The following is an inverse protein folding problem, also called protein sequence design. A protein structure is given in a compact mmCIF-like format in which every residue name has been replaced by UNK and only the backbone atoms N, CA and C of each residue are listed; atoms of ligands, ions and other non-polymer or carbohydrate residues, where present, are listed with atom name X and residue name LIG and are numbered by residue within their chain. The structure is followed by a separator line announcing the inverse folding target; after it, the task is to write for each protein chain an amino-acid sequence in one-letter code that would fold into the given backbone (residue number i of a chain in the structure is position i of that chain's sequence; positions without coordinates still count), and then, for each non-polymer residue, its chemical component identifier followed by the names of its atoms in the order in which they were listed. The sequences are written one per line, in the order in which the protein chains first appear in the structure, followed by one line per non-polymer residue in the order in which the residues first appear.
data_IF_385048165350
#
_entry.id   IF_385048165350
#
_cell.length_a   1.000
_cell.length_b   1.000
_cell.length_c   1.000
_cell.angle_alpha   90.00
_cell.angle_beta   90.00
_cell.angle_gamma   90.00
#
_symmetry.space_group_name_H-M   'P 1'
#
loop_
_entity.id
_entity.type
_entity.pdbx_description
1 polymer ?
#
# COMPACT_ATOMS: atom_id res chain seq x y z
N UNK A 1 7.61 0.13 7.28
CA UNK A 1 7.52 -0.86 7.77
C UNK A 1 6.07 -2.06 7.78
N UNK A 2 5.97 -3.13 7.56
CA UNK A 2 4.85 -4.43 7.61
C UNK A 2 4.20 -4.58 8.57
N UNK A 3 2.29 -4.10 8.44
CA UNK A 3 2.22 -3.80 9.55
C UNK A 3 2.03 -5.15 10.64
N UNK A 4 1.73 -5.02 11.45
CA UNK A 4 2.16 -6.37 12.89
C UNK A 4 1.17 -7.52 12.24
N UNK A 5 1.60 -8.29 12.37
CA UNK A 5 0.60 -9.56 12.39
C UNK A 5 -0.14 -10.50 13.27
N UNK A 6 -1.42 -10.52 13.77
CA UNK A 6 -1.79 -11.33 14.48
C UNK A 6 -2.19 -12.89 14.17
N UNK A 7 -1.52 -14.19 14.72
CA UNK A 7 -2.30 -15.17 13.84
C UNK A 7 -3.13 -15.81 15.41
N UNK A 8 -4.27 -16.20 14.35
CA UNK A 8 -5.12 -17.19 15.52
C UNK A 8 -4.86 -18.67 15.59
N UNK A 9 -4.28 -19.25 16.90
CA UNK A 9 -4.46 -20.65 16.93
C UNK A 9 -4.63 -21.45 17.64
N UNK A 10 -5.81 -22.13 17.43
CA UNK A 10 -6.34 -23.53 18.29
C UNK A 10 -6.50 -24.48 17.96
N UNK A 11 -7.47 -25.64 18.52
CA UNK A 11 -7.65 -26.81 17.61
C UNK A 11 -9.05 -26.30 16.48
N UNK A 12 -9.26 -27.70 16.38
CA UNK A 12 -10.75 -27.32 14.81
C UNK A 12 -11.84 -27.23 15.41
N UNK A 13 -13.15 -25.95 15.37
CA UNK A 13 -14.03 -25.86 15.94
C UNK A 13 -14.41 -25.21 16.86
N UNK A 14 -12.89 -24.77 17.76
CA UNK A 14 -12.92 -23.66 18.59
C UNK A 14 -14.00 -22.27 18.20
N UNK A 15 -14.23 -22.24 16.89
CA UNK A 15 -14.56 -20.87 16.36
C UNK A 15 -13.24 -19.23 15.69
N UNK A 16 -12.28 -20.20 15.20
CA UNK A 16 -11.09 -19.27 14.60
C UNK A 16 -12.00 -18.39 13.60
N UNK A 17 -12.70 -19.08 12.31
CA UNK A 17 -13.02 -18.01 10.95
C UNK A 17 -14.33 -17.83 12.14
N UNK A 18 -14.54 -17.66 12.78
CA UNK A 18 -16.09 -17.03 13.22
C UNK A 18 -15.56 -15.54 14.15
N UNK A 19 -14.28 -16.37 14.57
CA UNK A 19 -13.69 -14.84 15.24
C UNK A 19 -13.42 -13.95 14.25
N UNK A 20 -12.40 -14.80 13.75
CA UNK A 20 -11.79 -13.49 12.06
C UNK A 20 -12.68 -13.04 11.71
N UNK A 21 -14.07 -13.70 10.92
CA UNK A 21 -15.23 -12.81 10.45
C UNK A 21 -15.85 -11.64 11.29
N UNK A 22 -16.01 -11.88 13.06
CA UNK A 22 -16.40 -11.12 13.70
C UNK A 22 -15.79 -9.94 13.29
N UNK A 23 -14.17 -9.79 14.08
CA UNK A 23 -13.19 -8.57 14.13
C UNK A 23 -12.86 -8.13 12.54
N UNK A 24 -13.52 -8.50 11.46
CA UNK A 24 -13.20 -8.16 10.46
C UNK A 24 -14.54 -7.29 9.99
N UNK A 25 -15.54 -7.94 10.67
CA UNK A 25 -17.00 -7.45 10.55
C UNK A 25 -17.48 -6.26 10.88
N UNK A 26 -16.74 -4.99 12.14
CA UNK A 26 -16.97 -3.60 11.78
C UNK A 26 -16.71 -2.99 11.32
N UNK A 27 -15.69 -2.87 10.19
CA UNK A 27 -15.80 -1.51 9.84
C UNK A 27 -14.39 -1.93 8.59
N UNK A 28 -14.06 -2.90 7.57
CA UNK A 28 -13.65 -3.46 6.51
C UNK A 28 -15.07 -4.07 5.23
N UNK A 29 -14.89 -3.25 4.34
CA UNK A 29 -15.44 -3.72 3.02
C UNK A 29 -14.26 -4.99 2.40
N UNK A 30 -15.80 -5.94 2.10
CA UNK A 30 -14.69 -7.33 1.23
C UNK A 30 -14.57 -6.83 0.01
N UNK A 31 -13.00 -7.17 0.18
CA UNK A 31 -11.98 -7.60 -1.14
C UNK A 31 -12.86 -8.81 -1.80
N UNK A 32 -12.91 -8.92 -3.30
CA UNK A 32 -13.17 -9.93 -3.73
C UNK A 32 -12.42 -10.74 -4.14
N UNK A 33 -12.69 -12.39 -3.84
CA UNK A 33 -11.69 -13.44 -4.88
C UNK A 33 -11.72 -13.44 -5.60
N UNK A 34 -10.16 -13.06 -5.97
CA UNK A 34 -9.69 -13.54 -7.13
C UNK A 34 -9.24 -15.62 -7.21
N UNK A 35 -10.23 -16.29 -8.12
CA UNK A 35 -9.86 -17.46 -8.55
C UNK A 35 -8.30 -17.06 -8.28
N UNK A 36 -7.59 -18.30 -8.12
CA UNK A 36 -6.01 -19.07 -8.82
C UNK A 36 -4.74 -18.95 -7.94
N UNK A 37 -5.09 -18.92 -6.81
CA UNK A 37 -3.73 -18.94 -5.49
C UNK A 37 -3.98 -19.68 -4.84
N UNK A 38 -2.98 -20.70 -4.07
CA UNK A 38 -2.87 -21.77 -3.09
C UNK A 38 -3.17 -21.77 -1.98
N UNK A 39 -4.74 -21.87 -1.68
CA UNK A 39 -5.11 -22.27 -0.62
C UNK A 39 -4.64 -21.90 0.93
N UNK A 40 -5.53 -21.47 1.98
CA UNK A 40 -5.77 -22.08 3.09
C UNK A 40 -4.81 -20.86 4.22
N UNK A 41 -4.44 -19.62 3.64
CA UNK A 41 -4.12 -18.40 5.03
C UNK A 41 -5.14 -16.94 4.65
N UNK A 42 -6.55 -16.67 5.43
CA UNK A 42 -7.06 -15.81 4.84
C UNK A 42 -6.17 -14.54 6.00
N UNK A 43 -5.58 -13.55 5.75
CA UNK A 43 -5.44 -12.63 5.58
C UNK A 43 -6.25 -11.26 5.69
N UNK A 44 -6.78 -10.76 7.39
CA UNK A 44 -7.85 -9.57 7.34
C UNK A 44 -6.93 -8.27 7.97
N UNK A 45 -6.87 -7.18 7.13
CA UNK A 45 -6.57 -5.87 8.16
C UNK A 45 -7.33 -6.02 9.18
N UNK A 46 -7.13 -5.32 9.98
CA UNK A 46 -8.04 -4.59 11.66
C UNK A 46 -7.79 -3.22 11.83
N UNK A 47 -8.09 -2.12 11.88
CA UNK A 47 -7.81 -1.04 12.62
C UNK A 47 -8.58 -1.25 14.03
N UNK A 48 -8.08 -0.80 14.79
CA UNK A 48 -9.07 -0.52 16.44
C UNK A 48 -7.94 0.48 17.12
N UNK A 49 -8.44 1.45 17.47
CA UNK A 49 -8.77 3.00 18.45
C UNK A 49 -7.23 3.43 17.43
N UNK A 50 -7.34 3.09 16.24
CA UNK A 50 -5.89 3.70 15.28
C UNK A 50 -4.88 3.35 14.95
N UNK A 51 -5.13 2.38 15.80
CA UNK A 51 -3.60 1.00 15.56
C UNK A 51 -4.03 0.01 14.40
N UNK A 52 -3.52 -0.31 13.53
CA UNK A 52 -3.19 -1.15 12.46
C UNK A 52 -2.52 -2.60 12.90
N UNK A 53 -3.44 -3.51 12.48
CA UNK A 53 -2.48 -4.79 12.67
C UNK A 53 -3.33 -6.02 11.15
N UNK A 54 -2.70 -6.81 11.04
CA UNK A 54 -3.19 -7.79 10.16
C UNK A 54 -3.33 -9.56 10.85
N UNK A 55 -4.52 -9.52 11.02
CA UNK A 55 -5.28 -11.11 11.40
C UNK A 55 -5.42 -12.15 10.60
N UNK A 56 -4.79 -13.07 11.18
CA UNK A 56 -4.37 -14.50 10.07
C UNK A 56 -5.23 -15.58 10.52
N UNK A 57 -6.38 -16.08 9.93
CA UNK A 57 -6.24 -17.48 10.34
C UNK A 57 -5.49 -18.16 9.87
N UNK A 58 -5.03 -19.20 10.88
CA UNK A 58 -4.33 -20.55 10.63
C UNK A 58 -5.09 -21.51 10.08
N UNK A 59 -6.35 -21.46 9.82
CA UNK A 59 -7.86 -22.32 9.33
C UNK A 59 -6.72 -23.69 8.86
N UNK A 60 -6.73 -24.88 9.61
CA UNK A 60 -6.16 -25.93 8.83
C UNK A 60 -5.29 -26.97 9.87
N UNK A 61 -4.82 -26.06 10.91
CA UNK A 61 -4.08 -27.24 11.98
C UNK A 61 -3.93 -28.60 12.33
N UNK A 62 -5.02 -29.20 11.69
CA UNK A 62 -4.60 -30.69 11.92
C UNK A 62 -4.80 -31.75 10.48
N UNK A 63 -4.41 -32.77 10.47
CA UNK A 63 -4.14 -33.47 9.41
C UNK A 63 -5.28 -34.26 8.86
N UNK A 64 -5.77 -34.31 7.65
CA UNK A 64 -6.58 -34.98 6.55
C UNK A 64 -6.07 -36.66 6.75
N UNK A 65 -6.75 -37.44 7.52
CA UNK A 65 -6.74 -38.82 7.82
C UNK A 65 -5.94 -39.53 6.87
N UNK A 66 -4.80 -39.75 7.59
CA UNK A 66 -4.29 -41.24 6.67
C UNK A 66 -3.09 -40.97 5.40
N UNK A 67 -1.47 -40.18 5.60
CA UNK A 67 -0.78 -40.60 4.52
C UNK A 67 0.05 -39.18 5.10
N UNK A 68 1.76 -39.23 4.85
CA UNK A 68 2.72 -37.87 5.02
C UNK A 68 1.92 -36.32 5.12
N UNK A 69 0.80 -35.95 5.82
CA UNK A 69 0.40 -34.27 6.20
C UNK A 69 0.85 -33.76 7.06
N UNK A 70 1.16 -35.05 8.08
CA UNK A 70 1.28 -34.53 9.62
C UNK A 70 2.44 -33.52 9.55
N UNK A 71 3.69 -33.77 9.09
CA UNK A 71 4.50 -32.68 8.80
C UNK A 71 4.19 -31.44 8.52
N UNK A 72 3.64 -31.34 7.09
CA UNK A 72 3.13 -29.74 6.36
C UNK A 72 2.14 -28.95 7.11
N UNK A 73 1.40 -29.50 8.05
CA UNK A 73 0.33 -28.93 9.32
C UNK A 73 1.29 -28.72 10.17
N UNK A 74 1.50 -28.86 10.68
CA UNK A 74 2.85 -28.49 11.73
C UNK A 74 3.68 -27.26 11.42
N UNK A 75 4.61 -27.30 10.47
CA UNK A 75 5.28 -26.56 9.44
C UNK A 75 4.40 -24.98 9.83
N UNK A 76 3.53 -25.48 8.83
CA UNK A 76 2.25 -24.09 8.72
C UNK A 76 2.31 -23.78 10.02
N UNK A 77 1.29 -24.09 11.14
CA UNK A 77 1.52 -23.43 12.29
C UNK A 77 2.86 -23.10 13.10
N UNK A 78 4.12 -23.72 12.81
CA UNK A 78 5.21 -23.04 13.01
C UNK A 78 5.91 -21.87 12.56
N UNK A 79 5.48 -21.55 11.33
CA UNK A 79 5.69 -20.65 10.57
C UNK A 79 4.59 -19.55 10.83
N UNK A 80 3.63 -19.89 10.83
CA UNK A 80 2.50 -18.48 11.58
C UNK A 80 2.49 -18.24 12.85
N UNK A 81 3.43 -18.97 13.61
CA UNK A 81 4.00 -18.31 15.07
C UNK A 81 5.20 -18.01 14.45
N UNK A 82 5.76 -18.40 14.08
CA UNK A 82 7.24 -17.31 13.21
C UNK A 82 6.86 -15.89 12.86
N UNK A 83 5.97 -16.02 12.50
CA UNK A 83 5.46 -14.94 11.06
C UNK A 83 4.79 -13.96 12.19
N UNK A 84 4.19 -14.31 13.14
CA UNK A 84 3.07 -13.42 13.92
C UNK A 84 3.73 -12.32 15.06
N UNK A 85 3.60 -11.16 15.38
CA UNK A 85 4.15 -10.00 16.18
C UNK A 85 3.31 -10.40 17.93
N UNK A 86 2.42 -11.11 17.67
CA UNK A 86 0.97 -11.52 18.44
C UNK A 86 0.23 -12.64 18.00
N UNK A 87 0.23 -13.54 18.95
CA UNK A 87 -0.80 -14.87 19.20
C UNK A 87 -2.00 -14.46 19.84
N UNK A 88 -3.33 -14.90 19.44
CA UNK A 88 -4.48 -15.73 19.83
C UNK A 88 -4.60 -16.98 19.52
N UNK A 89 -4.70 -17.58 21.37
CA UNK A 89 -5.06 -19.50 21.46
C UNK A 89 -6.16 -19.09 22.04
N UNK A 90 -6.77 -19.90 20.80
CA UNK A 90 -8.56 -19.78 20.89
C UNK A 90 -9.09 -21.11 21.21
N UNK A 91 -9.44 -21.59 22.28
CA UNK A 91 -9.64 -22.69 22.61
C UNK A 91 -11.58 -21.89 23.05
N UNK A 92 -12.53 -23.43 23.29
CA UNK A 92 -13.36 -23.16 23.00
C UNK A 92 -14.46 -23.73 24.83
N UNK A 93 -15.26 -23.11 25.37
CA UNK A 93 -15.66 -23.28 26.83
C UNK A 93 -16.36 -24.32 26.81
N UNK A 94 -17.34 -24.87 25.99
CA UNK A 94 -18.26 -25.51 25.88
C UNK A 94 -17.70 -27.23 26.00
N UNK A 95 -16.05 -27.03 25.63
CA UNK A 95 -15.56 -28.66 25.41
C UNK A 95 -14.63 -28.86 26.40
N UNK A 96 -14.69 -27.59 27.73
CA UNK A 96 -13.35 -27.54 28.55
C UNK A 96 -11.56 -27.75 27.78
N UNK A 97 -11.02 -27.93 29.05
CA UNK A 97 -9.09 -27.95 28.55
C UNK A 97 -9.11 -29.36 28.02
N UNK A 98 -8.66 -29.61 26.84
CA UNK A 98 -8.44 -30.92 25.96
C UNK A 98 -7.39 -31.15 25.98
N UNK A 99 -6.68 -32.49 26.01
CA UNK A 99 -5.20 -32.77 25.45
C UNK A 99 -5.07 -31.97 24.34
N UNK A 100 -5.58 -31.97 22.99
CA UNK A 100 -4.60 -31.09 22.38
C UNK A 100 -4.71 -29.44 22.48
N UNK A 101 -5.47 -28.79 23.06
CA UNK A 101 -5.02 -27.58 24.07
C UNK A 101 -4.10 -27.90 24.77
N UNK A 102 -3.80 -28.83 25.87
CA UNK A 102 -2.73 -28.33 26.35
C UNK A 102 -1.51 -29.08 25.37
N UNK A 103 -1.27 -29.55 24.47
CA UNK A 103 -0.06 -29.57 23.29
C UNK A 103 0.24 -28.61 22.86
N UNK A 104 -0.82 -27.44 22.61
CA UNK A 104 -1.09 -26.54 21.38
C UNK A 104 0.00 -25.48 22.54
N UNK A 105 -0.53 -25.45 23.70
CA UNK A 105 0.15 -24.48 24.91
C UNK A 105 1.23 -24.93 25.02
N UNK A 106 1.75 -26.06 25.31
CA UNK A 106 3.20 -26.72 25.82
C UNK A 106 4.18 -25.96 24.69
N UNK A 107 3.72 -25.72 22.99
CA UNK A 107 4.41 -25.34 22.18
C UNK A 107 4.38 -24.11 21.82
N UNK A 108 3.27 -23.22 22.43
CA UNK A 108 2.95 -22.21 22.55
C UNK A 108 4.23 -21.35 23.73
N UNK A 109 4.32 -22.34 25.04
CA UNK A 109 5.31 -21.35 25.84
C UNK A 109 6.78 -21.73 25.54
N UNK A 110 6.66 -22.28 24.43
CA UNK A 110 8.56 -22.16 23.96
C UNK A 110 8.32 -20.77 23.29
N UNK A 111 7.40 -20.16 22.72
CA UNK A 111 7.75 -18.65 21.23
C UNK A 111 8.22 -17.87 22.84
N UNK A 112 8.76 -16.96 22.15
CA UNK A 112 9.08 -15.35 23.12
C UNK A 112 8.05 -14.78 22.86
N UNK A 113 7.02 -14.64 22.06
CA UNK A 113 5.70 -14.28 21.12
C UNK A 113 4.87 -13.76 21.92
N UNK A 114 4.31 -12.79 22.55
CA UNK A 114 3.13 -12.60 23.49
C UNK A 114 2.09 -13.72 22.95
N UNK A 115 1.41 -14.18 24.11
CA UNK A 115 0.15 -15.33 23.54
C UNK A 115 -0.92 -14.33 24.33
N UNK A 116 -2.04 -14.51 23.83
CA UNK A 116 -3.42 -14.15 24.47
C UNK A 116 -4.63 -15.34 24.37
N UNK A 117 -4.83 -15.85 25.38
CA UNK A 117 -5.27 -16.84 25.98
C UNK A 117 -7.10 -16.82 25.57
N UNK A 118 -7.44 -17.01 24.82
CA UNK A 118 -8.86 -16.79 24.08
C UNK A 118 -10.03 -17.60 24.83
N UNK A 119 -11.00 -17.90 25.13
CA UNK A 119 -12.16 -18.55 25.63
C UNK A 119 -13.11 -18.43 24.90
N UNK A 120 -13.79 -18.98 23.63
CA UNK A 120 -14.46 -18.73 22.59
C UNK A 120 -15.99 -19.66 23.47
N UNK A 121 -17.05 -18.92 22.67
CA UNK A 121 -18.53 -19.52 22.98
C UNK A 121 -19.32 -19.64 24.34
N UNK A 122 -18.39 -18.37 24.95
CA UNK A 122 -19.07 -17.59 26.31
C UNK A 122 -20.02 -17.14 25.99
N UNK A 123 -21.48 -17.79 25.73
CA UNK A 123 -22.46 -17.33 25.27
C UNK A 123 -23.81 -16.80 26.46
N UNK A 124 -23.03 -17.07 27.60
CA UNK A 124 -23.97 -16.60 28.71
C UNK A 124 -23.02 -16.13 29.55
N UNK A 125 -23.49 -15.94 31.39
CA UNK A 125 -22.96 -15.59 32.37
C UNK A 125 -21.93 -17.08 33.03
N UNK A 126 -22.90 -17.81 33.06
CA UNK A 126 -22.09 -19.27 33.16
C UNK A 126 -21.47 -19.78 32.68
N UNK A 127 -21.03 -19.70 31.45
CA UNK A 127 -19.94 -20.08 30.51
C UNK A 127 -18.75 -19.18 30.58
N UNK A 128 -19.18 -18.05 31.01
CA UNK A 128 -18.04 -17.08 30.77
C UNK A 128 -17.16 -17.01 32.33
N UNK A 129 -18.26 -17.70 33.79
CA UNK A 129 -17.41 -17.67 34.88
C UNK A 129 -16.96 -19.57 34.54
N UNK A 130 -17.03 -20.34 33.73
CA UNK A 130 -16.69 -21.30 33.66
C UNK A 130 -15.15 -21.35 32.76
N UNK A 131 -15.13 -20.38 32.17
CA UNK A 131 -13.30 -20.09 31.79
C UNK A 131 -12.44 -19.58 32.52
N UNK A 132 -12.81 -19.63 34.00
CA UNK A 132 -11.51 -19.84 35.03
C UNK A 132 -10.81 -21.12 34.97
N UNK A 133 -11.41 -22.11 34.34
CA UNK A 133 -10.83 -23.33 34.47
C UNK A 133 -9.87 -23.49 33.53
N UNK A 134 -9.31 -22.42 32.39
CA UNK A 134 -8.49 -22.17 31.37
C UNK A 134 -7.41 -21.89 31.92
N UNK A 135 -6.82 -21.32 33.36
CA UNK A 135 -6.00 -21.06 33.83
C UNK A 135 -4.92 -22.26 34.18
N UNK A 136 -5.42 -23.63 33.98
CA UNK A 136 -4.58 -24.22 34.20
C UNK A 136 -3.72 -24.80 32.89
N UNK A 137 -3.79 -24.35 32.03
CA UNK A 137 -3.27 -24.20 30.67
C UNK A 137 -2.28 -23.33 30.97
N UNK A 138 -2.28 -22.37 31.65
CA UNK A 138 -0.60 -21.79 32.44
C UNK A 138 -0.47 -20.48 31.22
N UNK A 139 -1.31 -19.72 30.69
CA UNK A 139 -1.05 -19.17 29.58
C UNK A 139 -1.11 -17.22 29.89
N UNK A 140 -1.52 -17.49 31.03
CA UNK A 140 -2.06 -15.77 32.11
C UNK A 140 -3.28 -16.11 31.48
N UNK A 141 -3.97 -15.00 32.33
CA UNK A 141 -5.35 -14.55 32.35
C UNK A 141 -6.48 -15.23 31.20
N UNK A 142 -6.99 -16.01 31.84
CA UNK A 142 -8.14 -16.38 30.08
C UNK A 142 -9.01 -15.14 29.90
N UNK A 143 -9.24 -14.60 28.46
CA UNK A 143 -10.20 -13.88 28.25
C UNK A 143 -11.46 -14.43 27.64
N UNK A 144 -12.50 -14.48 28.39
CA UNK A 144 -13.75 -15.08 28.07
C UNK A 144 -14.25 -14.24 26.75
N UNK A 145 -14.87 -14.94 25.80
CA UNK A 145 -15.46 -13.74 24.66
C UNK A 145 -16.47 -15.26 24.19
N UNK A 146 -17.82 -14.50 23.24
CA UNK A 146 -18.90 -15.38 22.18
C UNK A 146 -18.25 -14.51 21.10
N UNK A 147 -17.55 -15.31 19.88
CA UNK A 147 -17.44 -14.20 18.82
C UNK A 147 -18.29 -14.38 17.83
N UNK A 148 -19.56 -15.63 18.51
CA UNK A 148 -21.00 -15.31 17.40
C UNK A 148 -21.85 -14.44 17.69
N UNK A 149 -21.92 -13.76 19.33
CA UNK A 149 -22.89 -12.83 19.51
C UNK A 149 -21.79 -11.65 19.75
N UNK A 150 -20.68 -11.34 19.61
CA UNK A 150 -19.91 -9.90 19.85
C UNK A 150 -19.88 -9.92 21.51
N UNK A 151 -19.73 -10.49 22.29
CA UNK A 151 -19.29 -10.53 23.44
C UNK A 151 -17.90 -10.59 23.90
N UNK A 152 -17.23 -9.74 24.60
CA UNK A 152 -15.75 -9.50 25.05
C UNK A 152 -15.13 -9.16 23.64
N UNK A 153 -15.42 -9.36 22.47
CA UNK A 153 -14.46 -8.77 21.49
C UNK A 153 -13.80 -7.66 21.34
N UNK A 154 -14.62 -6.52 21.85
CA UNK A 154 -13.33 -4.90 22.38
C UNK A 154 -12.39 -5.22 22.96
N UNK A 155 -12.84 -6.02 24.14
CA UNK A 155 -11.61 -5.51 24.97
C UNK A 155 -10.34 -7.00 24.64
N UNK A 156 -10.66 -8.09 24.09
CA UNK A 156 -9.92 -8.54 22.99
C UNK A 156 -8.98 -7.82 21.88
N UNK A 157 -9.74 -6.53 21.83
CA UNK A 157 -9.34 -5.84 20.87
C UNK A 157 -8.16 -4.80 21.61
N UNK A 158 -8.71 -4.72 22.56
CA UNK A 158 -8.04 -3.73 23.28
C UNK A 158 -6.60 -4.18 23.61
N UNK A 159 -6.88 -5.24 24.08
CA UNK A 159 -5.77 -6.48 24.95
C UNK A 159 -4.88 -6.98 23.33
N UNK A 160 -5.12 -6.75 22.63
CA UNK A 160 -4.32 -6.81 21.05
C UNK A 160 -3.35 -5.94 20.97
N UNK A 161 -3.88 -4.91 21.01
CA UNK A 161 -3.42 -3.65 20.78
C UNK A 161 -2.64 -3.27 22.13
N UNK A 162 -2.55 -3.28 23.05
CA UNK A 162 -1.88 -3.31 24.40
C UNK A 162 -0.57 -4.65 24.01
N UNK A 163 -0.77 -5.55 23.64
CA UNK A 163 0.21 -6.31 23.69
C UNK A 163 1.34 -6.50 22.33
N UNK A 164 0.40 -5.86 21.20
CA UNK A 164 1.45 -5.69 19.75
C UNK A 164 2.79 -4.63 19.99
N UNK A 165 3.98 -5.13 19.51
CA UNK A 165 5.05 -3.82 20.21
C UNK A 165 4.61 -2.80 19.73
N UNK A 166 4.51 -1.91 20.75
CA UNK A 166 4.51 -0.46 20.76
C UNK A 166 5.12 -0.08 19.21
N UNK A 167 4.67 0.58 18.69
CA UNK A 167 5.63 1.12 17.15
C UNK A 167 6.26 2.08 17.95
N UNK A 168 7.46 1.39 17.21
CA UNK A 168 9.13 2.62 17.89
C UNK A 168 8.63 4.18 17.57
N UNK A 169 8.56 4.19 18.80
CA UNK A 169 8.67 6.09 18.62
C UNK A 169 9.92 6.25 16.94
N UNK A 170 9.58 6.60 16.01
CA UNK A 170 9.96 6.73 14.91
C UNK A 170 11.01 7.46 14.74
N UNK A 171 12.19 6.22 15.26
CA UNK A 171 13.60 6.30 14.85
C UNK A 171 13.78 5.69 13.11
N UNK A 172 12.83 6.65 12.42
CA UNK A 172 13.11 7.34 10.94
C UNK A 172 13.89 5.78 10.22
N UNK A 173 13.79 4.80 10.17
CA UNK A 173 14.37 4.01 9.19
C UNK A 173 14.12 5.46 7.76
N UNK A 174 15.29 5.61 7.04
CA UNK A 174 15.54 6.63 6.28
C UNK A 174 14.62 6.22 5.36
N UNK A 175 13.34 7.20 5.00
CA UNK A 175 12.38 7.55 4.52
C UNK A 175 13.17 6.73 2.63
N UNK A 176 12.91 5.62 2.03
CA UNK A 176 14.02 4.98 0.55
C UNK A 176 12.67 5.77 -0.28
N UNK A 177 12.94 6.97 -0.89
CA UNK A 177 11.76 7.63 -1.74
C UNK A 177 12.45 5.98 -3.08
N UNK A 178 11.51 5.36 -3.63
CA UNK A 178 11.54 4.64 -4.92
C UNK A 178 11.82 4.85 -6.11
N UNK A 179 12.35 5.11 -6.83
CA UNK A 179 12.34 5.91 -8.40
C UNK A 179 12.44 4.70 -9.52
N UNK A 180 11.69 4.83 -10.48
CA UNK A 180 11.77 4.04 -11.90
C UNK A 180 11.67 4.64 -12.96
N UNK A 181 13.12 4.69 -13.61
CA UNK A 181 13.10 5.14 -14.66
C UNK A 181 12.42 3.98 -16.24
N UNK A 182 11.21 5.18 -16.51
CA UNK A 182 10.64 4.07 -17.54
C UNK A 182 10.47 4.95 -18.68
N UNK A 183 9.98 4.18 -19.86
CA UNK A 183 10.08 4.96 -21.29
C UNK A 183 10.11 3.70 -22.76
N UNK A 184 9.97 4.47 -23.99
CA UNK A 184 10.44 3.51 -25.13
C UNK A 184 11.86 2.84 -24.77
N UNK A 185 11.79 2.29 -25.59
CA UNK A 185 13.42 1.90 -26.04
C UNK A 185 13.99 2.95 -26.88
N UNK A 186 15.53 3.38 -27.00
CA UNK A 186 16.24 4.50 -27.40
C UNK A 186 15.81 5.97 -27.20
N UNK A 187 15.09 6.51 -26.26
CA UNK A 187 14.76 7.20 -25.70
C UNK A 187 15.72 8.00 -24.32
N UNK A 188 16.57 7.37 -24.83
CA UNK A 188 18.01 7.43 -23.46
C UNK A 188 17.86 7.29 -22.21
N UNK A 189 16.92 6.58 -21.71
CA UNK A 189 17.20 6.02 -19.99
C UNK A 189 18.09 5.61 -19.89
N UNK A 190 18.71 4.57 -20.39
CA UNK A 190 20.47 4.32 -19.78
C UNK A 190 21.54 5.54 -19.67
N UNK A 191 21.54 6.40 -20.65
CA UNK A 191 22.20 7.69 -20.38
C UNK A 191 21.79 8.38 -19.25
N UNK A 192 20.04 8.91 -19.00
CA UNK A 192 19.79 9.37 -18.01
C UNK A 192 20.05 8.80 -16.74
N UNK A 193 19.84 7.33 -16.49
CA UNK A 193 20.64 6.85 -15.49
C UNK A 193 22.20 7.05 -15.33
N UNK A 194 23.20 6.56 -16.08
CA UNK A 194 24.36 7.24 -15.95
C UNK A 194 24.62 8.73 -15.20
N UNK A 195 23.72 9.35 -16.22
CA UNK A 195 24.29 11.30 -15.75
C UNK A 195 23.61 11.51 -14.27
N UNK A 196 22.46 10.86 -14.02
CA UNK A 196 22.41 10.79 -12.56
C UNK A 196 23.11 10.23 -11.55
N UNK A 197 23.82 9.26 -12.10
CA UNK A 197 25.05 8.70 -11.16
C UNK A 197 25.88 8.85 -10.74
N UNK A 198 26.77 9.18 -12.16
CA UNK A 198 27.68 10.34 -12.15
C UNK A 198 27.50 11.60 -11.72
N UNK A 199 26.62 12.37 -11.04
CA UNK A 199 26.52 13.71 -10.24
C UNK A 199 27.01 13.99 -9.26
N UNK A 200 27.97 14.99 -8.96
CA UNK A 200 29.22 15.08 -7.67
C UNK A 200 28.02 14.93 -6.39
N UNK A 201 26.71 14.73 -6.48
CA UNK A 201 25.94 14.68 -5.31
C UNK A 201 25.21 13.32 -5.08
N UNK A 202 25.56 12.23 -5.61
CA UNK A 202 25.32 11.16 -5.55
C UNK A 202 26.02 10.21 -5.30
N UNK A 203 26.11 9.46 -4.46
CA UNK A 203 26.86 8.53 -3.66
C UNK A 203 26.32 7.11 -4.17
N UNK A 204 27.12 6.24 -4.83
CA UNK A 204 26.64 4.89 -4.53
C UNK A 204 27.03 3.91 -3.74
N UNK A 205 25.91 3.37 -3.21
CA UNK A 205 26.36 2.05 -2.13
C UNK A 205 26.53 0.67 -2.74
N UNK A 206 27.80 0.41 -3.15
CA UNK A 206 27.58 -1.07 -3.67
C UNK A 206 27.43 -1.98 -2.56
N UNK A 207 26.48 -2.28 -1.76
CA UNK A 207 26.62 -3.22 -0.50
C UNK A 207 26.48 -4.76 -0.67
N UNK A 208 27.02 -5.23 -1.18
CA UNK A 208 26.59 -6.73 -1.82
C UNK A 208 26.29 -7.28 -0.40
N UNK A 209 24.60 -7.96 -0.63
CA UNK A 209 24.12 -8.92 0.87
C UNK A 209 23.32 -8.78 0.99
N UNK A 210 21.90 -8.41 0.16
CA UNK A 210 20.32 -8.51 0.48
C UNK A 210 19.50 -8.86 -0.50
N UNK A 211 19.56 -10.07 -0.67
CA UNK A 211 19.02 -11.55 -1.73
C UNK A 211 17.79 -10.43 -1.55
N UNK A 212 16.98 -10.28 -2.67
CA UNK A 212 16.43 -11.07 -3.87
C UNK A 212 16.77 -10.32 -5.17
N UNK A 213 16.84 -9.75 -5.41
CA UNK A 213 17.09 -8.19 -6.59
C UNK A 213 18.30 -8.02 -6.68
N UNK A 214 19.02 -8.25 -7.42
CA UNK A 214 20.60 -7.88 -7.34
C UNK A 214 20.13 -6.97 -8.83
N UNK A 215 19.39 -6.14 -9.25
CA UNK A 215 19.06 -5.00 -10.17
C UNK A 215 18.64 -3.57 -9.70
N UNK A 216 18.42 -3.37 -8.65
CA UNK A 216 18.14 -2.15 -7.91
C UNK A 216 19.12 -1.16 -7.37
N UNK A 217 19.63 -0.02 -7.60
CA UNK A 217 20.54 0.89 -7.25
C UNK A 217 20.15 1.68 -6.23
N UNK A 218 21.10 0.88 -4.83
CA UNK A 218 20.85 2.42 -3.84
C UNK A 218 21.78 3.60 -3.92
N UNK A 219 20.88 4.56 -3.56
CA UNK A 219 22.15 6.11 -3.41
C UNK A 219 22.01 7.02 -2.77
N UNK A 220 22.67 7.81 -2.41
CA UNK A 220 22.56 8.92 -1.50
C UNK A 220 21.85 10.42 -2.22
N UNK A 221 21.19 10.68 -1.85
CA UNK A 221 20.77 12.00 -3.11
C UNK A 221 20.61 13.25 -2.04
N UNK A 222 21.77 14.45 -1.87
CA UNK A 222 22.08 15.14 -0.62
C UNK A 222 21.26 14.59 1.19
N UNK A 223 21.78 13.57 1.36
CA UNK A 223 21.51 12.72 2.68
C UNK A 223 19.96 12.05 2.75
N UNK A 224 19.29 11.93 1.80
CA UNK A 224 18.31 11.01 1.53
C UNK A 224 18.76 9.80 0.36
N UNK A 225 18.21 8.64 1.10
CA UNK A 225 18.36 7.58 0.26
C UNK A 225 17.38 7.28 -0.99
N UNK A 226 18.00 6.93 -1.59
CA UNK A 226 16.77 7.05 -3.05
C UNK A 226 17.29 5.34 -3.40
N UNK A 227 16.28 4.68 -4.25
CA UNK A 227 16.44 3.48 -4.52
C UNK A 227 15.82 3.08 -6.23
N UNK A 228 16.94 3.62 -6.80
CA UNK A 228 16.71 2.99 -8.57
C UNK A 228 15.93 1.88 -8.52
N UNK A 229 14.93 1.93 -8.98
CA UNK A 229 14.19 0.31 -9.71
C UNK A 229 14.63 0.46 -11.29
N UNK A 230 15.24 -1.35 -11.10
CA UNK A 230 15.11 -1.72 -12.68
C UNK A 230 16.36 -1.28 -13.53
N UNK A 231 17.35 -1.29 -12.42
CA UNK A 231 18.63 -0.77 -13.30
C UNK A 231 19.12 -1.27 -14.18
N UNK A 232 19.57 -2.55 -13.69
CA UNK A 232 19.54 -3.67 -14.85
C UNK A 232 19.03 -4.05 -16.27
N UNK A 233 18.12 -3.74 -16.35
CA UNK A 233 16.99 -3.91 -17.63
C UNK A 233 17.67 -2.22 -18.16
N UNK A 234 18.27 -1.42 -17.62
CA UNK A 234 18.72 -0.20 -18.31
C UNK A 234 20.11 -0.63 -18.68
N UNK A 235 20.85 -1.04 -18.14
CA UNK A 235 22.42 -1.12 -18.35
C UNK A 235 22.57 -2.45 -19.16
N UNK A 236 22.14 -3.97 -18.91
CA UNK A 236 22.04 -4.09 -20.23
C UNK A 236 21.90 -4.50 -21.23
N UNK A 237 20.84 -3.26 -21.77
CA UNK A 237 20.49 -2.96 -23.03
C UNK A 237 21.62 -2.32 -24.02
N UNK A 238 22.44 -2.05 -23.73
CA UNK A 238 23.49 -1.41 -24.56
C UNK A 238 24.67 -2.11 -24.67
N UNK A 239 23.98 -3.88 -25.03
CA UNK A 239 24.69 -4.50 -25.55
C UNK A 239 23.23 -5.85 -25.58
N UNK A 240 22.87 -5.87 -27.07
CA UNK A 240 21.97 -7.19 -27.25
C UNK A 240 20.57 -7.02 -27.96
N UNK A 241 20.72 -7.78 -29.02
CA UNK A 241 20.06 -7.50 -30.43
C UNK A 241 18.57 -7.36 -30.55
N UNK A 242 17.67 -7.27 -31.79
CA UNK A 242 16.69 -7.12 -32.02
C UNK A 242 15.32 -8.51 -32.14
N UNK A 243 14.41 -8.31 -31.19
CA UNK A 243 13.49 -9.10 -30.99
C UNK A 243 12.59 -8.96 -29.44
N UNK A 244 13.24 -8.77 -28.12
CA UNK A 244 12.84 -8.23 -27.35
C UNK A 244 11.83 -7.12 -26.35
N UNK A 245 11.12 -7.05 -27.55
CA UNK A 245 9.85 -5.58 -26.76
C UNK A 245 8.99 -6.15 -26.14
N UNK A 246 8.48 -7.03 -25.89
CA UNK A 246 7.09 -7.63 -25.07
C UNK A 246 7.64 -7.49 -23.94
N UNK A 247 8.49 -7.96 -23.21
CA UNK A 247 9.38 -7.88 -22.23
C UNK A 247 9.65 -6.74 -21.63
N UNK A 248 10.59 -5.87 -22.66
CA UNK A 248 10.62 -4.50 -22.58
C UNK A 248 9.42 -3.63 -21.56
N UNK A 249 7.90 -3.75 -21.80
CA UNK A 249 6.91 -3.50 -21.04
C UNK A 249 6.58 -3.70 -19.94
N UNK A 250 6.94 -5.40 -19.70
CA UNK A 250 5.74 -5.65 -18.54
C UNK A 250 7.47 -5.37 -17.33
N UNK A 251 8.57 -5.20 -17.78
CA UNK A 251 9.35 -5.10 -17.22
C UNK A 251 9.54 -3.71 -16.52
N UNK A 252 8.68 -2.53 -17.19
CA UNK A 252 8.41 -1.21 -16.85
C UNK A 252 7.21 -1.28 -16.07
N UNK A 253 6.74 -2.14 -16.51
CA UNK A 253 5.02 -1.98 -15.31
C UNK A 253 5.46 -2.65 -14.00
N UNK A 254 6.34 -3.60 -13.82
CA UNK A 254 7.22 -4.13 -12.46
C UNK A 254 7.65 -3.05 -12.01
N UNK A 255 8.47 -2.51 -12.70
CA UNK A 255 8.77 -1.06 -12.12
C UNK A 255 8.28 -0.23 -11.71
N UNK A 256 7.44 0.19 -12.32
CA UNK A 256 6.20 1.25 -12.00
C UNK A 256 5.45 0.56 -10.70
N UNK A 257 5.05 -0.29 -10.19
CA UNK A 257 4.11 -1.25 -9.23
C UNK A 257 5.21 -0.95 -7.82
N UNK A 258 6.38 -1.19 -8.13
CA UNK A 258 7.40 -1.02 -6.96
C UNK A 258 8.14 0.58 -7.05
N UNK A 259 7.73 1.22 -7.73
CA UNK A 259 8.26 2.90 -7.32
C UNK A 259 7.24 3.85 -6.70
N UNK A 260 7.83 4.82 -5.90
CA UNK A 260 6.88 6.11 -5.90
C UNK A 260 6.75 6.97 -6.52
N UNK A 261 8.11 7.77 -7.14
CA UNK A 261 7.86 8.47 -7.92
C UNK A 261 8.51 7.32 -9.36
N UNK A 262 7.87 8.02 -10.56
CA UNK A 262 8.37 7.29 -12.40
C UNK A 262 8.38 8.60 -12.80
N UNK A 263 9.74 8.57 -13.17
CA UNK A 263 10.52 9.70 -14.50
C UNK A 263 10.06 8.56 -15.78
N UNK A 264 9.27 9.29 -16.21
CA UNK A 264 9.19 9.17 -17.68
C UNK A 264 9.67 9.80 -18.73
N UNK A 265 10.77 9.24 -19.22
CA UNK A 265 11.33 9.66 -20.38
C UNK A 265 10.75 9.54 -21.82
N UNK A 266 10.82 10.97 -22.68
CA UNK A 266 10.52 10.81 -23.80
C UNK A 266 11.39 11.47 -24.77
N UNK A 267 11.16 10.90 -26.23
CA UNK A 267 12.47 11.93 -26.85
C UNK A 267 11.91 12.46 -27.64
N UNK A 268 12.37 13.81 -27.12
CA UNK A 268 12.03 15.37 -27.40
C UNK A 268 12.15 15.54 -28.73
N UNK A 269 12.77 14.70 -29.83
CA UNK A 269 12.94 14.73 -31.51
C UNK A 269 12.10 13.86 -32.06
N UNK A 270 11.25 13.16 -31.55
CA UNK A 270 9.48 12.66 -32.13
C UNK A 270 7.85 13.36 -31.30
N UNK A 271 7.65 13.50 -32.08
CA UNK A 271 5.86 13.10 -31.60
C UNK A 271 6.17 12.19 -30.14
N UNK A 272 5.16 12.11 -29.60
CA UNK A 272 4.93 11.19 -28.18
C UNK A 272 3.80 10.08 -29.21
N UNK A 273 4.66 8.63 -28.71
CA UNK A 273 4.35 7.76 -29.02
C UNK A 273 3.04 7.09 -28.54
N UNK A 274 2.27 6.52 -29.21
CA UNK A 274 1.20 5.49 -28.45
C UNK A 274 1.51 5.15 -27.19
N UNK A 275 3.13 4.39 -27.40
CA UNK A 275 3.81 3.38 -26.61
C UNK A 275 4.30 4.34 -24.78
N UNK A 276 4.54 5.74 -24.95
CA UNK A 276 4.42 6.65 -24.37
C UNK A 276 3.12 6.71 -23.90
N UNK A 277 1.67 6.96 -24.10
CA UNK A 277 1.01 7.18 -23.92
C UNK A 277 0.41 5.68 -22.96
N UNK A 278 0.24 5.05 -23.05
CA UNK A 278 0.14 3.73 -22.72
C UNK A 278 0.87 3.44 -21.12
N UNK A 279 2.27 3.53 -20.88
CA UNK A 279 3.21 3.82 -20.34
C UNK A 279 2.57 4.75 -19.11
N UNK A 280 2.46 6.10 -19.69
CA UNK A 280 1.69 7.12 -19.11
C UNK A 280 0.61 6.55 -18.16
N UNK A 281 -0.31 5.94 -19.10
CA UNK A 281 -2.02 5.76 -18.44
C UNK A 281 -1.42 4.90 -17.28
N UNK A 282 -0.68 3.77 -17.31
CA UNK A 282 -0.27 2.92 -16.01
C UNK A 282 0.00 3.43 -15.25
N UNK A 283 1.22 4.30 -15.09
CA UNK A 283 1.56 5.03 -13.97
C UNK A 283 0.80 5.47 -13.15
N UNK A 284 -0.76 6.18 -13.81
CA UNK A 284 -1.81 6.58 -13.36
C UNK A 284 -2.51 5.81 -12.83
N UNK A 285 -3.32 4.86 -13.24
CA UNK A 285 -3.83 3.77 -12.82
C UNK A 285 -3.16 3.38 -11.42
N UNK A 286 -1.85 2.85 -11.38
CA UNK A 286 -1.05 2.22 -10.21
C UNK A 286 -0.55 3.37 -9.43
N UNK A 287 -1.09 5.20 -9.73
CA UNK A 287 -1.70 5.82 -8.77
C UNK A 287 0.07 6.12 -8.43
N UNK A 288 0.96 6.34 -8.93
CA UNK A 288 2.26 6.58 -8.69
C UNK A 288 2.89 7.97 -8.95
N UNK A 289 3.91 8.37 -8.38
CA UNK A 289 4.13 9.93 -8.72
C UNK A 289 4.81 10.13 -10.29
N UNK A 290 5.09 11.32 -11.06
CA UNK A 290 5.61 10.79 -12.24
C UNK A 290 5.92 12.45 -12.67
N UNK A 291 7.36 12.51 -13.34
CA UNK A 291 7.98 13.35 -14.14
C UNK A 291 7.99 13.37 -15.28
N UNK A 292 7.71 13.72 -16.34
CA UNK A 292 7.89 13.95 -17.23
C UNK A 292 9.39 14.43 -17.90
N UNK A 293 10.49 13.55 -18.58
CA UNK A 293 11.81 13.97 -18.78
C UNK A 293 11.71 13.82 -20.94
N UNK A 294 11.46 15.16 -20.86
CA UNK A 294 11.68 15.25 -22.45
C UNK A 294 13.47 15.21 -22.59
N UNK A 295 13.92 14.12 -23.03
CA UNK A 295 15.32 13.96 -23.23
C UNK A 295 15.79 14.09 -24.70
N UNK A 296 17.30 14.08 -25.30
CA UNK A 296 17.51 14.46 -26.39
C UNK A 296 17.12 15.90 -26.67
N UNK A 297 17.22 16.72 -25.88
CA UNK A 297 16.57 18.31 -25.91
C UNK A 297 17.97 19.38 -27.18
N UNK A 298 19.01 18.62 -26.63
CA UNK A 298 20.07 19.27 -27.56
C UNK A 298 19.63 19.29 -29.58
N UNK A 299 18.95 18.32 -29.55
CA UNK A 299 18.74 17.72 -31.32
C UNK A 299 17.64 18.59 -31.31
N UNK A 300 16.78 19.36 -30.65
CA UNK A 300 15.63 19.69 -31.11
C UNK A 300 15.80 21.31 -31.58
N UNK A 301 15.55 21.24 -32.62
CA UNK A 301 15.77 22.64 -33.35
C UNK A 301 15.15 24.15 -33.08
N UNK A 302 13.65 23.54 -32.76
CA UNK A 302 12.48 24.66 -32.21
C UNK A 302 12.69 24.24 -30.59
N UNK A 303 13.07 24.84 -30.18
CA UNK A 303 13.43 25.09 -28.56
C UNK A 303 11.65 25.95 -27.47
N UNK A 304 10.94 26.30 -28.02
CA UNK A 304 9.90 26.87 -27.69
C UNK A 304 8.92 25.90 -26.57
N UNK A 305 9.83 26.15 -25.35
CA UNK A 305 9.36 25.65 -24.18
C UNK A 305 7.45 25.72 -23.79
N UNK A 306 7.21 26.70 -24.45
CA UNK A 306 5.90 27.42 -24.22
C UNK A 306 5.00 26.15 -25.27
N UNK A 307 5.47 26.19 -26.42
CA UNK A 307 4.62 25.43 -27.80
C UNK A 307 4.30 23.59 -26.89
N UNK A 308 5.70 23.10 -26.86
CA UNK A 308 6.22 21.97 -26.39
C UNK A 308 5.07 21.17 -25.34
N UNK A 309 5.16 22.47 -24.19
CA UNK A 309 4.72 22.39 -22.81
C UNK A 309 2.68 21.99 -23.14
N UNK A 310 2.48 23.23 -24.22
CA UNK A 310 0.84 23.11 -24.75
C UNK A 310 0.97 21.98 -25.68
N UNK A 311 1.39 21.06 -26.45
CA UNK A 311 1.51 20.12 -27.64
C UNK A 311 1.53 18.77 -25.99
N UNK A 312 2.20 18.73 -25.31
CA UNK A 312 2.62 17.11 -24.50
C UNK A 312 1.20 17.38 -23.41
N UNK A 313 0.69 18.38 -22.64
CA UNK A 313 -0.43 18.59 -22.13
C UNK A 313 -1.54 18.28 -23.24
N UNK A 314 -1.84 18.49 -24.26
CA UNK A 314 -2.56 18.27 -25.08
C UNK A 314 -2.85 16.73 -25.32
N UNK A 315 -2.06 15.80 -25.38
CA UNK A 315 -1.48 14.96 -25.92
C UNK A 315 -2.17 13.79 -24.32
N UNK A 316 -1.38 14.61 -23.61
CA UNK A 316 -1.84 13.54 -22.21
C UNK A 316 -2.05 14.17 -20.80
N UNK A 317 -3.70 14.50 -21.59
CA UNK A 317 -4.59 15.27 -20.53
C UNK A 317 -5.14 14.78 -19.11
N UNK A 318 -4.35 13.40 -18.98
CA UNK A 318 -4.91 13.16 -17.25
C UNK A 318 -3.62 13.14 -16.33
N UNK A 319 -2.18 14.06 -17.23
CA UNK A 319 -1.34 14.46 -16.50
C UNK A 319 -1.14 15.76 -16.51
N UNK A 320 -2.02 16.90 -15.81
CA UNK A 320 -1.84 17.99 -16.14
C UNK A 320 -1.12 18.76 -15.24
N UNK A 321 -1.17 17.66 -14.27
CA UNK A 321 -0.21 17.96 -12.84
C UNK A 321 1.24 17.60 -12.73
N UNK A 322 2.10 16.88 -13.62
CA UNK A 322 2.83 16.47 -13.76
C UNK A 322 4.16 17.74 -14.39
N UNK A 323 5.06 17.60 -13.79
CA UNK A 323 6.10 18.00 -14.08
C UNK A 323 6.97 17.90 -15.01
N UNK A 324 7.48 18.52 -16.06
CA UNK A 324 8.05 18.58 -17.34
C UNK A 324 9.10 19.02 -17.63
N UNK A 325 10.63 18.40 -17.39
CA UNK A 325 11.95 18.40 -17.62
C UNK A 325 12.23 18.03 -18.91
N UNK A 326 13.55 18.80 -19.17
CA UNK A 326 14.01 19.07 -20.45
C UNK A 326 15.36 18.89 -20.76
N UNK A 327 15.98 18.05 -21.03
CA UNK A 327 17.28 17.20 -20.57
C UNK A 327 18.00 16.79 -22.44
N UNK A 328 19.26 16.65 -21.70
CA UNK A 328 20.53 15.90 -22.65
C UNK A 328 20.84 15.32 -21.66
N UNK A 329 20.72 14.26 -21.54
CA UNK A 329 21.45 13.03 -20.85
C UNK A 329 22.82 12.54 -21.23
N UNK A 330 23.08 13.12 -22.60
CA UNK A 330 24.21 13.01 -23.29
C UNK A 330 25.26 14.30 -22.86
N UNK A 331 24.73 15.41 -22.72
CA UNK A 331 25.33 16.47 -22.28
C UNK A 331 25.52 16.72 -21.21
N UNK A 332 25.03 15.98 -20.43
CA UNK A 332 25.09 16.64 -18.90
C UNK A 332 23.69 17.73 -19.17
N UNK A 333 23.14 18.10 -19.71
CA UNK A 333 22.01 19.24 -19.28
C UNK A 333 20.96 19.32 -18.75
N UNK A 334 20.15 19.75 -17.92
CA UNK A 334 19.33 19.94 -17.05
C UNK A 334 18.56 18.81 -16.12
N UNK A 335 19.82 17.47 -16.23
CA UNK A 335 20.33 16.28 -15.28
C UNK A 335 19.67 16.55 -14.59
N UNK A 336 20.43 17.80 -13.73
CA UNK A 336 20.85 18.31 -12.54
C UNK A 336 19.64 18.53 -11.95
N UNK A 337 18.42 18.63 -12.28
CA UNK A 337 17.03 18.84 -11.93
C UNK A 337 16.07 17.93 -11.89
N UNK A 338 16.34 16.56 -12.07
CA UNK A 338 15.71 15.36 -12.20
C UNK A 338 15.05 15.24 -10.98
N UNK A 339 16.17 14.60 -10.09
CA UNK A 339 16.47 14.13 -8.89
C UNK A 339 15.95 14.97 -7.86
N UNK A 340 16.19 16.72 -7.92
CA UNK A 340 15.56 17.39 -6.90
C UNK A 340 13.41 17.73 -7.24
N UNK A 341 13.46 17.72 -8.44
CA UNK A 341 11.76 17.71 -9.11
C UNK A 341 11.31 16.19 -8.68
N UNK A 342 12.38 14.98 -8.83
CA UNK A 342 11.70 13.76 -8.27
C UNK A 342 11.20 13.63 -6.38
N UNK A 343 12.46 14.38 -6.00
CA UNK A 343 12.04 14.49 -4.34
C UNK A 343 11.03 15.52 -4.40
N UNK A 344 10.71 16.68 -4.49
CA UNK A 344 9.20 17.34 -4.45
C UNK A 344 8.26 16.33 -4.62
N UNK A 345 8.36 15.75 -6.29
CA UNK A 345 7.05 14.76 -6.31
C UNK A 345 7.10 14.16 -4.87
N UNK A 346 7.91 13.54 -4.46
CA UNK A 346 7.65 12.22 -3.43
C UNK A 346 7.45 13.20 -2.06
N UNK A 347 7.70 13.94 -1.67
CA UNK A 347 7.03 15.00 -0.61
C UNK A 347 5.89 15.74 -0.85
N UNK A 348 5.31 16.16 -2.09
CA UNK A 348 3.92 15.96 -2.47
C UNK A 348 2.98 15.02 -2.06
N UNK A 349 3.85 13.68 -2.47
CA UNK A 349 2.94 12.59 -2.44
C UNK A 349 2.55 12.26 -0.93
N UNK A 350 3.65 12.42 -0.19
CA UNK A 350 3.77 12.12 1.38
C UNK A 350 2.90 13.25 1.95
N UNK A 351 2.52 14.25 1.41
CA UNK A 351 1.86 15.38 2.78
C UNK A 351 0.93 14.89 3.46
N UNK A 352 0.94 15.49 4.59
CA UNK A 352 -0.83 15.20 5.17
C UNK A 352 -0.91 16.22 5.52
N UNK A 353 -2.45 16.05 5.21
CA UNK A 353 -3.43 17.69 6.03
C UNK A 353 -4.45 17.68 6.51
N UNK A 354 -4.19 18.32 7.61
CA UNK A 354 -5.62 18.06 8.69
C UNK A 354 -6.78 18.00 8.18
N UNK A 355 -7.45 17.35 8.76
CA UNK A 355 -9.14 17.18 8.45
C UNK A 355 -9.70 18.64 8.50
N UNK A 356 -9.65 18.83 9.42
CA UNK A 356 -10.46 20.37 9.45
C UNK A 356 -9.85 21.20 8.08
N UNK A 357 -8.73 21.18 8.00
CA UNK A 357 -8.51 21.79 6.66
C UNK A 357 -8.96 21.74 5.42
N UNK A 358 -8.73 20.21 5.01
CA UNK A 358 -9.77 19.59 4.12
C UNK A 358 -10.99 19.74 4.05
N UNK A 359 -11.81 19.35 4.98
CA UNK A 359 -13.44 19.80 5.28
C UNK A 359 -13.55 21.31 4.92
N UNK A 360 -13.10 22.52 5.71
CA UNK A 360 -13.34 23.65 5.59
C UNK A 360 -13.15 24.31 3.85
N UNK A 361 -12.12 23.99 3.30
CA UNK A 361 -11.52 23.84 1.25
C UNK A 361 -12.53 23.17 0.60
N UNK A 362 -13.23 22.35 0.79
CA UNK A 362 -14.16 21.62 0.06
C UNK A 362 -15.51 21.97 0.63
N UNK A 363 -16.25 22.69 1.98
CA UNK A 363 -17.55 23.31 1.99
C UNK A 363 -16.94 24.77 0.94
N UNK A 364 -15.71 25.09 1.51
CA UNK A 364 -16.06 26.42 0.10
C UNK A 364 -16.06 26.01 -1.11
N UNK A 365 -15.78 25.04 -1.60
CA UNK A 365 -15.73 24.86 -3.13
C UNK A 365 -17.08 24.60 -3.97
N UNK A 366 -17.78 23.95 -2.57
CA UNK A 366 -19.56 23.29 -2.56
C UNK A 366 -20.31 24.46 -2.77
N UNK A 367 -19.93 25.30 -2.05
CA UNK A 367 -20.94 26.58 -1.83
C UNK A 367 -20.38 27.50 -3.24
N UNK A 368 -19.51 27.85 -3.40
CA UNK A 368 -19.14 28.65 -4.82
C UNK A 368 -19.83 27.62 -6.25
N UNK A 369 -19.16 26.40 -5.92
CA UNK A 369 -20.35 25.81 -7.25
C UNK A 369 -20.98 24.38 -6.73
N UNK A 370 -22.36 25.11 -6.62
CA UNK A 370 -23.24 23.77 -5.82
C UNK A 370 -23.22 22.81 -7.12
N UNK A 371 -23.77 21.30 -6.49
CA UNK A 371 -23.83 20.52 -7.10
C UNK A 371 -25.02 20.55 -8.05
N UNK A 372 -25.08 20.16 -9.31
CA UNK A 372 -26.44 20.02 -10.14
C UNK A 372 -27.66 18.93 -9.53
N UNK A 373 -28.51 18.96 -9.71
CA UNK A 373 -29.86 18.38 -9.46
C UNK A 373 -29.67 17.23 -10.50
N UNK A 374 -30.07 16.02 -9.75
CA UNK A 374 -30.60 14.81 -10.80
C UNK A 374 -31.63 14.30 -10.20
N UNK A 375 -32.75 15.03 -11.13
CA UNK A 375 -34.25 14.73 -10.83
C UNK A 375 -34.71 15.34 -9.44
N UNK A 376 -35.04 14.84 -8.32
CA UNK A 376 -35.80 15.22 -7.10
C UNK A 376 -34.70 15.41 -6.31
N UNK A 377 -33.45 14.56 -6.88
CA UNK A 377 -32.32 14.84 -5.45
C UNK A 377 -30.81 15.59 -5.90
N UNK A 378 -30.28 16.08 -4.60
CA UNK A 378 -29.11 16.65 -5.34
C UNK A 378 -28.10 15.46 -4.00
N UNK A 379 -26.85 16.04 -4.99
CA UNK A 379 -25.49 15.43 -4.39
C UNK A 379 -25.02 16.77 -3.46
N UNK A 380 -25.13 15.64 -1.97
CA UNK A 380 -24.59 16.82 -0.43
C UNK A 380 -23.41 16.20 0.04
N UNK A 381 -22.65 16.85 0.10
CA UNK A 381 -21.24 16.40 0.68
C UNK A 381 -21.22 17.21 2.04
N UNK A 382 -21.23 15.83 2.89
CA UNK A 382 -21.31 16.03 4.25
C UNK A 382 -20.12 16.30 4.83
N UNK A 383 -18.68 15.75 4.81
CA UNK A 383 -17.26 15.86 5.07
C UNK A 383 -16.79 15.43 4.16
N UNK A 384 -15.35 15.87 4.44
CA UNK A 384 -14.09 15.27 4.18
C UNK A 384 -12.84 14.98 4.25
N UNK A 385 -12.44 14.13 4.25
CA UNK A 385 -11.28 14.25 5.19
C UNK A 385 -10.10 13.45 4.30
N UNK A 386 -8.52 13.69 4.38
CA UNK A 386 -7.62 12.73 3.93
C UNK A 386 -6.87 11.52 4.30
N UNK A 387 -7.01 10.51 4.20
CA UNK A 387 -7.10 9.08 4.79
C UNK A 387 -5.52 8.03 4.16
N UNK A 388 -5.04 9.20 3.58
CA UNK A 388 -3.40 8.05 2.63
C UNK A 388 -2.84 9.38 2.18
N UNK A 389 -1.50 8.86 2.28
CA UNK A 389 -0.30 10.14 1.85
C UNK A 389 0.45 9.17 0.52
N UNK A 390 0.88 8.58 0.64
CA UNK A 390 1.12 7.51 -0.95
C UNK A 390 0.27 5.93 -1.40
N UNK A 391 -0.53 6.64 -1.99
CA UNK A 391 -1.24 8.17 -2.80
C UNK A 391 -1.75 9.10 -1.79
N UNK A 392 -1.92 10.51 -2.38
CA UNK A 392 -2.84 11.45 -1.65
C UNK A 392 -4.04 10.64 -1.75
N UNK A 393 -5.20 10.20 -1.01
CA UNK A 393 -6.37 9.80 -0.56
C UNK A 393 -7.39 10.53 0.16
N UNK A 394 -8.18 11.27 -0.84
CA UNK A 394 -9.12 11.64 -0.08
C UNK A 394 -10.71 10.87 0.07
N UNK A 395 -11.09 11.17 1.56
CA UNK A 395 -12.51 10.26 1.61
C UNK A 395 -13.23 11.53 1.50
N UNK A 396 -14.69 11.48 0.82
CA UNK A 396 -16.03 12.56 0.75
C UNK A 396 -17.04 11.33 1.01
N UNK A 397 -17.90 11.91 2.31
CA UNK A 397 -18.86 11.38 3.42
C UNK A 397 -20.26 12.37 2.28
N UNK A 398 -21.09 11.66 1.22
CA UNK A 398 -22.02 12.39 0.33
C UNK A 398 -23.46 11.45 0.69
N UNK A 399 -24.26 11.66 0.88
CA UNK A 399 -25.60 11.74 0.65
C UNK A 399 -25.86 10.12 -0.19
N UNK A 400 -25.19 10.30 -1.34
CA UNK A 400 -25.38 8.90 -2.07
C UNK A 400 -24.39 9.32 -3.40
N UNK A 401 -23.82 8.07 -3.46
CA UNK A 401 -22.22 8.27 -4.41
C UNK A 401 -22.91 7.99 -6.09
N UNK A 402 -23.80 7.52 -6.35
CA UNK A 402 -24.47 7.61 -7.26
C UNK A 402 -24.90 8.80 -8.11
N UNK A 403 -24.40 9.65 -7.10
CA UNK A 403 -25.26 11.51 -7.39
C UNK A 403 -23.70 11.99 -8.30
N UNK A 404 -22.62 11.39 -7.69
CA UNK A 404 -21.05 12.46 -7.79
C UNK A 404 -20.98 11.65 -9.33
N UNK A 405 -21.59 12.78 -10.57
CA UNK A 405 -20.98 12.81 -11.42
C UNK A 405 -19.36 13.04 -11.72
N UNK A 406 -18.48 12.57 -12.81
CA UNK A 406 -17.22 13.01 -12.85
C UNK A 406 -16.79 14.09 -13.28
N UNK A 407 -17.79 15.06 -13.31
CA UNK A 407 -17.11 16.68 -13.78
C UNK A 407 -17.04 17.14 -12.73
N UNK A 408 -18.14 16.70 -11.61
CA UNK A 408 -17.66 17.42 -9.80
C UNK A 408 -16.90 16.84 -9.47
N UNK A 409 -16.63 15.45 -9.72
CA UNK A 409 -15.45 14.82 -9.06
C UNK A 409 -13.75 15.73 -9.25
N UNK A 410 -13.69 15.89 -10.67
CA UNK A 410 -12.80 16.21 -11.49
C UNK A 410 -12.88 18.16 -10.57
N UNK A 411 -14.21 18.56 -10.36
CA UNK A 411 -13.95 19.90 -9.69
C UNK A 411 -13.40 20.14 -8.56
N UNK A 412 -13.99 19.08 -7.49
CA UNK A 412 -13.47 19.20 -6.21
C UNK A 412 -11.73 18.43 -6.22
N UNK A 413 -11.41 17.86 -7.67
CA UNK A 413 -10.22 17.72 -7.58
C UNK A 413 -9.36 18.93 -7.71
N UNK A 414 -9.76 19.35 -8.55
CA UNK A 414 -9.09 20.44 -8.87
C UNK A 414 -8.99 21.91 -7.90
N UNK A 415 -9.66 21.79 -6.87
CA UNK A 415 -10.24 22.69 -5.99
C UNK A 415 -9.36 21.98 -4.94
N UNK A 416 -8.96 21.12 -4.17
CA UNK A 416 -7.59 20.30 -3.65
C UNK A 416 -6.48 21.01 -3.87
N UNK A 417 -6.19 20.74 -5.66
CA UNK A 417 -4.74 20.86 -6.20
C UNK A 417 -4.94 22.38 -5.92
N UNK A 418 -5.73 23.37 -5.98
CA UNK A 418 -5.90 24.69 -6.22
C UNK A 418 -5.21 25.28 -4.40
N UNK A 419 -6.03 24.40 -3.85
CA UNK A 419 -5.38 24.86 -2.11
C UNK A 419 -4.13 24.05 -1.75
N UNK A 420 -3.70 23.17 -1.93
CA UNK A 420 -2.75 22.25 -1.62
C UNK A 420 -1.87 21.96 -2.64
N UNK A 421 -1.57 21.98 -3.37
CA UNK A 421 -0.50 21.66 -4.65
C UNK A 421 -0.83 20.48 -4.90
N UNK A 422 -0.14 19.34 -4.68
CA UNK A 422 0.37 17.93 -5.21
C UNK A 422 0.94 17.97 -6.62
N UNK A 423 1.89 18.86 -6.65
CA UNK A 423 2.30 18.66 -8.44
C UNK A 423 3.18 17.18 -8.11
N UNK A 424 3.01 16.69 -9.92
CA UNK A 424 3.78 15.65 -10.30
C UNK A 424 2.58 14.26 -8.88
N UNK A 425 1.81 14.02 -8.79
CA UNK A 425 0.95 13.37 -7.42
C UNK A 425 -0.61 12.75 -8.45
N UNK A 426 -1.23 12.27 -8.60
CA UNK A 426 -2.42 11.74 -8.45
C UNK A 426 -3.31 11.92 -6.89
N UNK A 427 -4.39 12.36 -7.86
CA UNK A 427 -5.40 12.51 -6.31
C UNK A 427 -6.35 11.24 -5.96
N UNK A 428 -6.45 10.32 -5.19
CA UNK A 428 -7.44 9.35 -5.19
C UNK A 428 -8.58 9.60 -4.40
N UNK A 429 -9.61 10.13 -4.95
CA UNK A 429 -10.45 10.74 -4.50
C UNK A 429 -11.67 9.09 -4.34
N UNK A 430 -11.89 9.30 -3.04
CA UNK A 430 -12.87 8.41 -2.40
C UNK A 430 -14.32 8.87 -2.04
N UNK A 431 -15.55 8.36 -2.62
CA UNK A 431 -17.35 8.82 -2.24
C UNK A 431 -17.50 7.37 -1.47
N UNK A 432 -18.07 7.76 -0.45
CA UNK A 432 -19.00 7.20 0.60
C UNK A 432 -19.63 7.58 1.64
N UNK A 433 -21.32 6.64 1.24
CA UNK A 433 -21.81 7.09 2.22
C UNK A 433 -21.33 6.81 3.93
N UNK A 434 -22.50 7.40 4.96
CA UNK A 434 -22.04 7.57 6.12
C UNK A 434 -22.52 6.40 6.90
N UNK A 435 -23.01 5.46 6.20
CA UNK A 435 -23.39 4.28 6.45
C UNK A 435 -22.14 3.00 5.94
N UNK A 436 -21.46 3.31 5.43
CA UNK A 436 -20.59 2.60 4.92
C UNK A 436 -18.79 3.50 4.50
#
# INVERSE_FOLDING_TARGET
MSKPIVAIIGRRNVGKSTLLNRLAGERIAITEDLPGTTRDRIFVNISWQGREFTLVDTGGLEPRAESEVSKSVQEQAELAIAEADAIIFLVDVKDGVTHLDIDIANKLRQTSKPVLLVVNKADNVKLESEAVEFHELGMGEPLAISAYHGLGTSDLLDQIVATLPTPAAIEAEPELMNVAIVGRPNVGKSMLLNALVGEERVIVNETPGTTRDAVDTLFDFQGQNVLLIDTAGIRQRGRVEVGVERYSVMRALQAIERADVALLVIDGTEPLASQDMHIAGYIQQAMKGIVLVVNKWDLVADKNIAEWNRRIRAQVKFFDYAPILYTSAKLGQGTDKVMPQAWQVYQERCKQIPPATVNSVIQRAVAAHTPSRAGRKQLKILAATQSGVNPPTFVFFVNDTRLVHFSYRRYLENSLRQAFGFVGTPLHLLFKTRSE
#
